data_IF_893139188515
#
_entry.id   IF_893139188515
#
_cell.length_a   1.000
_cell.length_b   1.000
_cell.length_c   1.000
_cell.angle_alpha   90.00
_cell.angle_beta   90.00
_cell.angle_gamma   90.00
#
_symmetry.space_group_name_H-M   'P 1'
#
loop_
_entity.id
_entity.type
_entity.pdbx_description
1 polymer ?
#
# COMPACT_ATOMS: atom_id res chain seq x y z
N UNK A 1 1.86 -1.52 -16.96
CA UNK A 1 2.03 -2.42 -18.29
C UNK A 1 1.18 -3.33 -17.32
N UNK A 2 -0.02 -3.98 -18.02
CA UNK A 2 -0.39 -5.17 -17.07
C UNK A 2 -0.16 -6.70 -17.51
N UNK A 3 0.70 -6.54 -18.11
CA UNK A 3 1.56 -8.14 -18.68
C UNK A 3 2.20 -8.17 -17.54
N UNK A 4 3.00 -6.99 -16.88
CA UNK A 4 3.50 -7.71 -15.22
C UNK A 4 2.27 -8.18 -14.56
N UNK A 5 1.98 -7.36 -14.73
CA UNK A 5 0.11 -7.98 -13.68
C UNK A 5 -0.40 -9.02 -13.56
N UNK A 6 -0.59 -9.99 -15.05
CA UNK A 6 -1.13 -11.19 -15.38
C UNK A 6 0.64 -11.91 -14.95
N UNK A 7 2.11 -11.47 -15.50
CA UNK A 7 2.66 -12.70 -15.12
C UNK A 7 2.99 -13.09 -13.73
N UNK A 8 3.09 -11.70 -12.89
CA UNK A 8 2.74 -11.96 -11.21
C UNK A 8 1.90 -12.72 -11.05
N UNK A 9 0.69 -12.31 -10.77
CA UNK A 9 -0.72 -13.49 -10.43
C UNK A 9 -0.84 -14.48 -11.20
N UNK A 10 -0.25 -14.70 -12.78
CA UNK A 10 -0.25 -16.39 -13.40
C UNK A 10 0.76 -17.09 -12.73
N UNK A 11 2.38 -16.73 -12.21
CA UNK A 11 2.63 -17.39 -11.20
C UNK A 11 2.48 -17.96 -10.27
N UNK A 12 1.22 -17.56 -9.50
CA UNK A 12 0.74 -18.12 -8.30
C UNK A 12 -0.51 -19.35 -8.86
N UNK A 13 -0.59 -18.88 -10.32
CA UNK A 13 -1.46 -20.50 -10.50
C UNK A 13 -1.12 -21.99 -10.26
N UNK A 14 -2.36 -22.43 -9.26
CA UNK A 14 -1.77 -23.63 -8.11
C UNK A 14 -1.53 -23.19 -6.99
N UNK A 15 -1.15 -22.01 -6.57
CA UNK A 15 -0.49 -21.98 -5.11
C UNK A 15 -1.39 -20.96 -4.29
N UNK A 16 -2.79 -20.68 -5.12
CA UNK A 16 -3.58 -19.97 -4.24
C UNK A 16 -4.08 -20.41 -2.52
N UNK A 17 -3.69 -21.36 -2.49
CA UNK A 17 -3.84 -22.18 -1.34
C UNK A 17 -2.57 -21.53 -0.24
N UNK A 18 -1.89 -20.88 -0.89
CA UNK A 18 -0.70 -19.99 0.35
C UNK A 18 -1.60 -18.89 0.55
N UNK A 19 -2.41 -18.26 -0.14
CA UNK A 19 -2.42 -16.98 0.44
C UNK A 19 -3.36 -16.78 1.48
N UNK A 20 -3.72 -18.32 1.99
CA UNK A 20 -4.69 -18.41 3.58
C UNK A 20 -3.60 -18.44 4.50
N UNK A 21 -1.98 -18.73 4.04
CA UNK A 21 -1.13 -19.54 5.43
C UNK A 21 0.21 -18.53 5.30
N UNK A 22 0.45 -18.14 4.42
CA UNK A 22 1.49 -16.57 3.94
C UNK A 22 1.53 -15.63 3.37
N UNK A 23 1.69 -14.93 5.27
CA UNK A 23 0.79 -13.37 4.64
C UNK A 23 1.73 -12.72 3.79
N UNK A 24 2.84 -13.01 3.52
CA UNK A 24 4.17 -12.59 2.70
C UNK A 24 3.54 -12.18 0.83
N UNK A 25 2.51 -13.40 0.79
CA UNK A 25 1.79 -13.75 -0.20
C UNK A 25 0.69 -12.81 -0.62
N UNK A 26 0.24 -12.46 0.45
CA UNK A 26 -1.02 -11.30 0.45
C UNK A 26 -0.74 -9.92 0.21
N UNK A 27 0.65 -9.83 0.72
CA UNK A 27 1.34 -8.11 -0.03
C UNK A 27 1.81 -8.37 -1.54
N UNK A 28 2.34 -9.36 -1.33
CA UNK A 28 2.70 -9.51 -3.07
C UNK A 28 1.67 -9.60 -3.86
N UNK A 29 0.53 -10.11 -4.18
CA UNK A 29 -0.55 -10.38 -4.59
C UNK A 29 -1.40 -9.03 -4.43
N UNK A 30 -1.42 -8.35 -3.47
CA UNK A 30 -1.94 -7.25 -3.41
C UNK A 30 -1.87 -6.33 -3.63
N UNK A 31 -0.08 -6.23 -3.79
CA UNK A 31 0.16 -5.10 -4.83
C UNK A 31 0.12 -4.91 -6.03
N UNK A 32 0.11 -6.36 -6.29
CA UNK A 32 -0.28 -6.28 -8.41
C UNK A 32 -1.44 -6.46 -8.28
N UNK A 33 -2.49 -6.21 -7.83
CA UNK A 33 -3.75 -5.98 -7.74
C UNK A 33 -3.66 -4.52 -8.16
N UNK A 34 -2.77 -3.76 -6.89
CA UNK A 34 -3.20 -2.34 -7.41
C UNK A 34 -2.43 -1.42 -8.33
N UNK A 35 -1.24 -2.22 -8.53
CA UNK A 35 -0.41 -1.97 -9.71
C UNK A 35 -1.02 -2.43 -11.19
N UNK A 36 -1.96 -3.17 -11.36
CA UNK A 36 -2.98 -3.15 -12.51
C UNK A 36 -3.95 -2.44 -12.30
N UNK A 37 -4.75 -2.29 -11.33
CA UNK A 37 -5.66 -0.72 -11.03
C UNK A 37 -4.73 0.49 -11.49
N UNK A 38 -4.17 1.15 -10.68
CA UNK A 38 -2.88 2.20 -10.98
C UNK A 38 -2.89 2.12 -12.44
N UNK A 39 -2.44 1.04 -13.16
CA UNK A 39 -2.00 1.21 -14.54
C UNK A 39 -3.13 1.07 -15.82
N UNK A 40 -4.15 0.96 -15.07
CA UNK A 40 -5.36 0.66 -16.27
C UNK A 40 -6.39 2.35 -15.81
N UNK A 41 -5.97 3.01 -14.46
CA UNK A 41 -6.09 4.42 -13.96
C UNK A 41 -5.42 5.15 -15.01
N UNK A 42 -4.28 5.21 -14.54
CA UNK A 42 -3.33 6.16 -15.47
C UNK A 42 -3.96 6.20 -16.66
N UNK A 43 -3.36 5.39 -17.76
CA UNK A 43 -4.02 5.43 -19.43
C UNK A 43 -5.55 6.20 -19.49
N UNK A 44 -6.68 5.63 -18.47
CA UNK A 44 -7.72 6.54 -18.35
C UNK A 44 -7.43 7.90 -18.70
N UNK A 45 -7.55 8.32 -16.98
CA UNK A 45 -6.58 9.69 -16.76
C UNK A 45 -6.09 10.46 -17.81
N UNK A 46 -5.22 9.79 -18.86
CA UNK A 46 -4.69 10.18 -19.51
C UNK A 46 -5.79 10.89 -21.35
N UNK A 47 -6.88 10.04 -21.10
CA UNK A 47 -7.66 10.74 -22.25
C UNK A 47 -8.43 12.02 -22.32
N UNK A 48 -8.37 13.04 -23.25
CA UNK A 48 -8.40 14.54 -23.13
C UNK A 48 -9.79 14.09 -22.48
N UNK A 49 -10.81 13.63 -22.89
CA UNK A 49 -12.27 14.08 -21.65
C UNK A 49 -11.84 13.11 -20.34
N UNK A 50 -11.41 12.43 -20.22
CA UNK A 50 -11.15 12.40 -18.48
C UNK A 50 -10.60 12.97 -17.85
N UNK A 51 -9.66 13.38 -18.38
CA UNK A 51 -8.43 14.72 -17.70
C UNK A 51 -9.34 15.94 -17.44
N UNK A 52 -9.77 16.49 -18.55
CA UNK A 52 -10.82 17.51 -18.19
C UNK A 52 -11.45 17.40 -17.10
N UNK A 53 -11.90 16.24 -16.63
CA UNK A 53 -12.29 15.95 -15.23
C UNK A 53 -11.36 16.19 -14.20
N UNK A 54 -10.53 15.10 -14.18
CA UNK A 54 -9.26 14.74 -13.33
C UNK A 54 -8.42 15.74 -13.06
N UNK A 55 -7.83 16.67 -14.21
CA UNK A 55 -6.73 17.46 -14.10
C UNK A 55 -7.35 18.38 -12.91
N UNK A 56 -6.86 18.76 -12.29
CA UNK A 56 -6.03 20.27 -10.70
C UNK A 56 -7.27 19.39 -9.56
N UNK A 57 -7.25 17.97 -10.12
CA UNK A 57 -8.72 17.67 -8.57
C UNK A 57 -7.39 16.59 -7.94
N UNK A 58 -8.18 16.40 -7.10
CA UNK A 58 -7.76 14.75 -5.71
C UNK A 58 -7.71 13.42 -6.29
N UNK A 59 -8.91 13.45 -7.66
CA UNK A 59 -8.64 12.58 -8.48
C UNK A 59 -7.10 11.96 -8.74
N UNK A 60 -6.23 12.74 -8.99
CA UNK A 60 -4.57 12.77 -9.03
C UNK A 60 -3.57 12.34 -7.98
N UNK A 61 -4.14 12.78 -6.73
CA UNK A 61 -4.12 12.51 -5.73
C UNK A 61 -4.02 11.32 -5.26
N UNK A 62 -5.34 10.43 -5.11
CA UNK A 62 -5.92 9.26 -5.50
C UNK A 62 -5.36 8.07 -6.56
N UNK A 63 -5.00 8.47 -7.45
CA UNK A 63 -4.01 7.84 -8.66
C UNK A 63 -2.68 7.20 -8.07
N UNK A 64 -2.04 8.62 -7.57
CA UNK A 64 -0.62 8.63 -7.18
C UNK A 64 -0.62 7.46 -5.75
N UNK A 65 -1.36 8.18 -5.01
CA UNK A 65 -1.41 6.99 -3.77
C UNK A 65 -2.16 5.46 -3.67
N UNK A 66 -3.06 5.15 -5.16
CA UNK A 66 -2.94 3.90 -5.26
C UNK A 66 -1.35 3.20 -6.19
N UNK A 67 -1.00 3.90 -6.78
CA UNK A 67 0.35 3.25 -6.97
C UNK A 67 1.60 3.72 -6.08
N UNK A 68 1.36 4.15 -5.33
CA UNK A 68 2.87 4.22 -4.15
C UNK A 68 2.69 3.48 -3.11
N UNK A 69 0.98 3.71 -2.68
CA UNK A 69 0.70 2.99 -1.48
C UNK A 69 0.82 1.63 -1.72
N UNK A 70 -0.27 1.51 -2.99
CA UNK A 70 -0.95 -0.23 -3.05
C UNK A 70 0.08 -0.58 -3.90
N UNK A 71 1.08 0.04 -4.69
CA UNK A 71 1.87 -1.44 -5.31
C UNK A 71 3.07 -1.17 -4.60
N UNK A 72 3.86 0.27 -5.13
CA UNK A 72 5.54 0.14 -4.43
C UNK A 72 5.67 0.06 -2.85
N UNK A 73 4.70 0.66 -2.00
CA UNK A 73 4.65 0.29 -0.72
C UNK A 73 4.63 -1.39 -0.19
N UNK A 74 3.34 -1.88 -0.60
CA UNK A 74 3.59 -3.24 -0.60
C UNK A 74 4.20 -4.33 -0.71
N UNK A 75 4.59 -4.15 -2.38
CA UNK A 75 5.79 -5.16 -2.70
C UNK A 75 7.14 -4.78 -2.28
N UNK A 76 7.61 -3.56 -1.34
CA UNK A 76 8.59 -4.02 -0.76
C UNK A 76 8.54 -4.22 0.51
N UNK A 77 7.28 -4.00 1.27
CA UNK A 77 6.86 -4.37 2.48
C UNK A 77 6.89 -6.45 2.26
N UNK A 78 6.56 -6.81 1.45
CA UNK A 78 6.92 -8.10 1.03
C UNK A 78 7.72 -8.76 0.99
N UNK A 79 8.67 -8.20 0.63
CA UNK A 79 10.13 -8.34 -0.08
C UNK A 79 11.00 -7.97 1.17
N UNK A 80 10.80 -7.30 1.87
CA UNK A 80 11.10 -7.13 3.39
C UNK A 80 11.06 -8.09 4.37
N UNK A 81 9.73 -8.49 4.12
CA UNK A 81 9.23 -9.71 5.56
C UNK A 81 10.17 -11.11 4.78
N UNK A 82 10.28 -11.15 3.46
CA UNK A 82 11.16 -12.37 2.97
C UNK A 82 12.50 -12.11 2.95
N UNK A 83 12.85 -11.06 2.90
CA UNK A 83 14.46 -11.26 2.42
C UNK A 83 15.21 -10.79 4.53
N UNK A 84 14.56 -10.12 5.07
CA UNK A 84 15.55 -10.08 6.46
C UNK A 84 15.53 -11.12 7.22
N UNK A 85 14.69 -12.26 7.23
CA UNK A 85 14.94 -13.43 8.26
C UNK A 85 15.86 -13.74 7.64
N UNK A 86 16.15 -13.81 6.69
CA UNK A 86 16.97 -14.98 5.50
C UNK A 86 18.68 -13.92 5.64
N UNK A 87 18.71 -13.08 5.81
CA UNK A 87 19.57 -12.40 6.23
C UNK A 87 20.55 -12.49 7.59
N UNK A 88 19.30 -12.54 8.41
CA UNK A 88 19.98 -13.03 9.99
C UNK A 88 19.72 -14.56 10.53
N UNK A 89 19.90 -15.34 9.43
CA UNK A 89 19.53 -16.76 9.61
C UNK A 89 18.70 -17.23 10.39
N UNK A 90 17.50 -16.47 10.47
CA UNK A 90 16.44 -16.32 11.75
C UNK A 90 15.09 -16.46 11.40
N UNK A 91 13.83 -16.91 11.87
CA UNK A 91 12.97 -16.57 11.61
C UNK A 91 11.96 -15.45 11.98
N UNK A 92 10.92 -14.61 11.16
CA UNK A 92 10.03 -13.71 11.72
C UNK A 92 9.65 -13.71 12.56
N UNK A 93 9.91 -12.66 13.91
CA UNK A 93 9.27 -12.79 15.23
C UNK A 93 7.88 -13.09 15.63
N UNK A 94 7.13 -12.11 14.79
CA UNK A 94 5.49 -12.72 14.65
C UNK A 94 5.15 -12.76 13.60
N UNK A 95 4.64 -13.74 13.21
CA UNK A 95 3.54 -14.21 11.70
C UNK A 95 2.48 -13.32 11.67
N UNK A 96 1.92 -12.78 13.44
CA UNK A 96 0.63 -12.17 13.25
C UNK A 96 0.84 -10.95 13.16
N UNK A 97 1.83 -10.36 13.63
CA UNK A 97 2.44 -8.90 13.43
C UNK A 97 2.50 -8.23 11.91
N UNK A 98 2.31 -9.34 10.62
CA UNK A 98 2.61 -9.52 9.30
C UNK A 98 0.88 -9.11 8.97
N UNK A 99 0.10 -10.43 9.69
CA UNK A 99 -1.71 -9.93 9.35
C UNK A 99 -2.06 -8.49 9.29
N UNK A 100 -1.87 -8.40 10.89
CA UNK A 100 -2.15 -6.77 11.79
C UNK A 100 -1.44 -5.75 10.08
N UNK A 101 -0.04 -5.62 10.45
CA UNK A 101 0.21 -4.39 9.41
C UNK A 101 -0.64 -4.97 7.96
N UNK A 102 -0.63 -5.88 7.65
CA UNK A 102 -1.45 -6.17 5.98
C UNK A 102 -2.82 -5.67 5.93
N UNK A 103 -3.48 -5.74 7.14
CA UNK A 103 -4.83 -5.44 7.28
C UNK A 103 -5.29 -3.76 7.60
N UNK A 104 -3.95 -3.22 8.39
CA UNK A 104 -3.31 -1.74 8.81
C UNK A 104 -3.30 -1.32 7.40
N UNK A 105 -2.45 -1.70 6.30
CA UNK A 105 -2.33 -1.37 5.17
C UNK A 105 -3.40 -0.86 4.25
N UNK A 106 -3.85 -1.85 4.15
CA UNK A 106 -4.72 -2.54 2.73
C UNK A 106 -6.33 -1.14 3.04
N UNK A 107 -6.54 -1.40 4.43
CA UNK A 107 -7.58 -0.51 4.97
C UNK A 107 -7.45 0.65 4.46
N UNK A 108 -5.99 0.98 4.97
CA UNK A 108 -5.26 2.74 5.05
C UNK A 108 -5.67 2.69 3.65
N UNK A 109 -4.95 2.00 2.69
CA UNK A 109 -5.28 2.82 1.45
C UNK A 109 -6.33 2.69 0.63
N UNK A 110 -7.36 1.73 1.53
CA UNK A 110 -8.97 1.91 0.24
C UNK A 110 -9.52 3.14 1.13
N UNK A 111 -9.76 3.36 2.21
CA UNK A 111 -10.09 5.04 2.77
C UNK A 111 -9.29 5.92 2.09
N UNK A 112 -8.00 5.72 2.09
CA UNK A 112 -7.08 7.07 0.93
C UNK A 112 -8.08 7.60 -0.13
N UNK A 113 -7.93 6.32 -1.09
CA UNK A 113 -8.41 6.02 -2.62
C UNK A 113 -9.61 6.53 -2.82
N UNK A 114 -10.54 5.64 -1.89
CA UNK A 114 -11.68 6.20 -2.03
C UNK A 114 -12.31 7.74 -1.83
N UNK A 115 -11.55 7.84 -0.74
CA UNK A 115 -11.43 9.35 -0.21
C UNK A 115 -11.15 10.16 -1.43
N UNK A 116 -10.18 9.81 -2.06
CA UNK A 116 -10.17 10.55 -2.92
C UNK A 116 -10.69 10.66 -4.42
N UNK A 117 -11.19 9.80 -4.80
CA UNK A 117 -11.91 9.47 -5.76
C UNK A 117 -13.24 10.78 -5.41
N UNK A 118 -13.82 10.63 -4.01
CA UNK A 118 -15.17 11.23 -4.14
C UNK A 118 -14.66 12.90 -3.92
N UNK A 119 -13.92 13.07 -3.61
CA UNK A 119 -12.92 14.50 -3.51
C UNK A 119 -12.86 14.89 -5.31
N UNK A 120 -11.94 14.12 -5.66
CA UNK A 120 -11.61 14.32 -7.19
C UNK A 120 -12.67 14.38 -7.94
N UNK A 121 -13.83 13.47 -8.35
CA UNK A 121 -14.70 13.30 -9.28
C UNK A 121 -15.79 14.83 -8.54
N UNK A 122 -15.76 14.93 -7.41
CA UNK A 122 -16.95 15.94 -6.92
C UNK A 122 -16.29 17.63 -7.52
N UNK A 123 -15.30 17.20 -6.87
CA UNK A 123 -14.68 18.88 -7.43
C UNK A 123 -14.43 19.30 -8.45
N UNK A 124 -14.05 18.16 -9.60
CA UNK A 124 -14.17 18.16 -10.86
C UNK A 124 -15.74 18.61 -11.09
N UNK A 125 -16.63 18.16 -11.03
CA UNK A 125 -18.12 18.18 -11.32
C UNK A 125 -18.06 19.70 -10.90
N UNK A 126 -18.12 19.94 -9.67
CA UNK A 126 -18.52 21.59 -8.73
C UNK A 126 -17.91 22.66 -10.24
N UNK A 127 -16.72 22.36 -10.07
CA UNK A 127 -16.18 23.23 -11.34
C UNK A 127 -16.20 23.38 -12.97
N UNK A 128 -17.37 22.65 -12.95
CA UNK A 128 -17.80 22.50 -14.26
C UNK A 128 -19.23 22.86 -14.43
N UNK A 129 -20.15 22.71 -13.59
CA UNK A 129 -21.51 22.85 -13.15
C UNK A 129 -21.92 23.60 -13.47
N UNK A 130 -22.71 24.11 -14.80
CA UNK A 130 -23.75 24.89 -14.52
C UNK A 130 -24.98 25.17 -14.57
N UNK A 131 -26.07 26.58 -13.94
CA UNK A 131 -27.06 26.55 -13.49
C UNK A 131 -28.07 26.59 -15.16
N UNK A 132 -29.31 26.23 -15.22
CA UNK A 132 -30.54 26.90 -15.94
C UNK A 132 -30.34 28.04 -16.80
N UNK A 133 -29.42 29.20 -16.43
CA UNK A 133 -29.32 29.96 -16.81
C UNK A 133 -27.83 30.09 -17.80
N UNK A 134 -26.73 29.06 -17.54
CA UNK A 134 -25.98 29.21 -18.01
C UNK A 134 -24.30 29.65 -17.04
N UNK A 135 -25.18 30.30 -15.96
CA UNK A 135 -23.91 30.58 -14.66
C UNK A 135 -23.44 29.70 -14.28
N UNK A 136 -22.17 29.85 -13.71
CA UNK A 136 -21.01 28.32 -12.59
C UNK A 136 -22.23 28.24 -11.54
N UNK A 137 -22.48 27.03 -10.96
CA UNK A 137 -23.60 26.65 -10.34
C UNK A 137 -22.54 26.78 -8.71
N UNK A 138 -21.71 26.42 -8.93
CA UNK A 138 -20.97 26.88 -7.68
C UNK A 138 -19.93 27.87 -7.71
N UNK A 139 -19.44 28.31 -6.26
CA UNK A 139 -18.26 28.92 -6.48
C UNK A 139 -16.95 28.45 -5.43
N UNK A 140 -16.15 29.06 -5.74
CA UNK A 140 -14.47 28.00 -5.71
C UNK A 140 -14.59 27.96 -4.39
N UNK A 141 -15.39 28.61 -3.23
CA UNK A 141 -15.28 27.98 -2.02
C UNK A 141 -16.22 27.08 -0.89
N UNK A 142 -17.21 27.01 -2.31
CA UNK A 142 -18.06 25.42 -1.81
C UNK A 142 -17.09 24.10 -2.44
N UNK A 143 -16.61 24.47 -2.96
CA UNK A 143 -15.82 22.70 -3.12
C UNK A 143 -14.94 22.96 -2.36
N UNK A 144 -14.21 23.90 -1.80
CA UNK A 144 -13.33 23.42 -0.42
C UNK A 144 -13.64 22.85 0.10
N UNK A 145 -14.61 23.65 1.16
CA UNK A 145 -16.02 22.97 2.09
C UNK A 145 -16.44 21.73 1.78
N UNK A 146 -16.46 21.12 0.43
CA UNK A 146 -16.73 19.94 -0.07
C UNK A 146 -15.59 19.29 0.08
N UNK A 147 -14.28 19.40 0.43
CA UNK A 147 -13.07 18.71 0.36
C UNK A 147 -13.11 18.38 1.67
N UNK A 148 -13.40 19.03 3.00
CA UNK A 148 -13.01 18.66 3.85
C UNK A 148 -13.36 17.76 4.66
N UNK A 149 -14.42 16.62 4.56
CA UNK A 149 -15.26 15.30 4.57
C UNK A 149 -14.27 14.74 4.02
N UNK A 150 -14.36 14.69 2.55
CA UNK A 150 -12.88 13.53 1.95
C UNK A 150 -11.30 14.10 2.73
N UNK A 151 -10.71 14.90 3.43
CA UNK A 151 -9.59 14.93 3.59
C UNK A 151 -9.72 14.31 5.01
N UNK A 152 -10.91 14.27 6.07
CA UNK A 152 -10.65 13.86 6.92
C UNK A 152 -10.26 12.14 7.08
N UNK A 153 -11.20 11.58 5.86
CA UNK A 153 -11.02 10.13 5.39
C UNK A 153 -10.00 10.02 5.06
N UNK A 154 -9.39 10.85 4.15
CA UNK A 154 -7.72 10.74 3.64
C UNK A 154 -6.51 10.39 5.08
N UNK A 155 -7.00 11.54 6.11
CA UNK A 155 -5.74 11.66 6.80
C UNK A 155 -5.84 10.46 7.77
N UNK A 156 -7.10 9.70 8.04
CA UNK A 156 -7.34 8.87 8.94
C UNK A 156 -6.79 7.82 7.97
N UNK A 157 -7.21 7.43 6.87
CA UNK A 157 -6.70 6.22 5.95
C UNK A 157 -5.19 6.11 5.89
N UNK A 158 -4.66 7.66 5.83
CA UNK A 158 -2.84 7.88 6.36
C UNK A 158 -2.30 7.63 7.41
N UNK A 159 -3.28 7.86 8.67
CA UNK A 159 -2.72 7.19 9.90
C UNK A 159 -3.04 5.41 10.13
N UNK A 160 -3.57 5.05 9.23
CA UNK A 160 -4.05 3.15 9.35
C UNK A 160 -3.00 2.94 8.81
N UNK A 161 -2.08 3.53 8.24
CA UNK A 161 -1.20 2.97 6.87
C UNK A 161 0.46 3.09 7.45
N UNK A 162 0.44 4.46 7.99
CA UNK A 162 1.49 4.60 8.85
C UNK A 162 1.91 3.64 10.45
N UNK A 163 0.62 3.51 10.96
CA UNK A 163 0.44 2.44 11.94
C UNK A 163 0.67 1.31 11.74
N UNK A 164 0.46 0.86 10.69
CA UNK A 164 0.80 -0.43 9.34
C UNK A 164 2.18 -0.64 9.74
N UNK A 165 3.38 0.53 9.03
CA UNK A 165 4.33 0.61 8.74
C UNK A 165 5.37 0.60 10.45
N UNK A 166 4.75 1.55 11.08
CA UNK A 166 5.20 1.46 12.75
C UNK A 166 5.22 -0.12 13.49
N UNK A 167 3.77 -0.66 12.97
CA UNK A 167 4.09 -2.33 13.48
C UNK A 167 5.04 -3.44 12.80
N UNK A 168 5.62 -3.17 11.38
CA UNK A 168 6.27 -3.75 10.55
C UNK A 168 7.62 -3.10 11.12
N UNK A 169 7.84 -1.79 11.11
CA UNK A 169 9.41 -1.56 11.83
C UNK A 169 9.91 -2.64 13.34
N UNK A 170 8.38 -2.37 14.37
CA UNK A 170 8.58 -3.37 15.31
C UNK A 170 8.73 -4.77 15.17
N UNK A 171 8.09 -5.34 14.69
CA UNK A 171 8.35 -6.61 13.91
C UNK A 171 10.24 -6.84 13.39
N UNK A 172 10.37 -6.45 12.38
CA UNK A 172 11.52 -6.69 11.85
C UNK A 172 12.76 -6.14 12.62
N UNK A 173 12.67 -4.95 13.49
CA UNK A 173 13.40 -4.55 14.77
C UNK A 173 13.41 -6.12 15.94
N UNK A 174 12.64 -6.75 15.84
CA UNK A 174 12.58 -7.52 17.15
C UNK A 174 13.30 -8.64 16.50
N UNK A 175 12.92 -8.92 14.98
CA UNK A 175 13.86 -10.21 14.50
C UNK A 175 15.18 -10.19 14.11
N UNK A 176 15.54 -8.70 13.72
CA UNK A 176 17.00 -8.60 13.90
C UNK A 176 18.03 -8.57 15.24
N UNK A 177 16.82 -8.29 16.20
CA UNK A 177 17.48 -8.68 17.79
C UNK A 177 17.82 -10.01 18.14
N UNK A 178 16.48 -10.88 17.39
CA UNK A 178 17.03 -11.98 17.91
C UNK A 178 17.80 -12.99 17.27
N UNK A 179 18.13 -13.10 15.69
CA UNK A 179 18.81 -13.25 14.86
C UNK A 179 20.51 -13.16 15.55
N UNK A 180 20.79 -11.36 15.90
CA UNK A 180 22.23 -11.39 15.93
C UNK A 180 22.05 -12.40 17.49
N UNK A 181 21.19 -11.99 18.52
CA UNK A 181 21.07 -13.52 19.74
C UNK A 181 21.56 -14.64 19.64
N UNK A 182 20.84 -15.31 18.20
CA UNK A 182 21.15 -16.64 18.06
C UNK A 182 22.51 -17.30 17.18
N UNK A 183 23.12 -16.10 16.90
CA UNK A 183 24.61 -16.00 16.38
C UNK A 183 25.76 -16.11 17.01
N UNK A 184 25.09 -14.85 17.90
CA UNK A 184 26.14 -15.09 19.18
C UNK A 184 26.23 -16.17 19.90
N UNK A 185 25.18 -16.80 20.04
CA UNK A 185 24.89 -17.93 21.07
C UNK A 185 25.96 -19.12 19.71
N UNK A 186 25.61 -19.64 18.86
CA UNK A 186 26.27 -20.59 17.90
C UNK A 186 27.74 -20.11 17.87
N UNK A 187 27.93 -18.35 17.93
CA UNK A 187 29.42 -18.35 17.95
C UNK A 187 30.23 -18.40 19.18
N UNK A 188 29.46 -18.82 20.40
CA UNK A 188 30.09 -19.06 21.78
C UNK A 188 30.03 -20.82 21.80
N UNK A 189 29.18 -21.44 21.37
CA UNK A 189 29.18 -23.05 21.18
C UNK A 189 30.53 -23.44 20.74
N UNK A 190 30.24 -22.91 19.44
CA UNK A 190 31.83 -23.24 18.77
C UNK A 190 32.99 -23.48 19.13
N UNK A 191 33.38 -22.04 19.64
CA UNK A 191 34.76 -21.31 20.50
C UNK A 191 34.50 -22.33 21.40
N UNK A 192 33.48 -22.63 21.90
CA UNK A 192 33.83 -23.41 23.34
C UNK A 192 34.24 -25.17 23.02
N UNK A 193 33.62 -25.42 22.07
CA UNK A 193 33.82 -27.16 21.13
C UNK A 193 35.40 -26.96 20.97
N UNK A 194 35.91 -25.83 20.04
CA UNK A 194 37.25 -25.56 19.47
C UNK A 194 38.09 -25.97 20.81
N UNK A 195 38.25 -25.11 21.68
CA UNK A 195 38.38 -24.83 23.02
C UNK A 195 38.53 -26.64 23.83
N UNK A 196 38.02 -27.44 23.86
CA UNK A 196 37.76 -28.64 23.77
C UNK A 196 38.55 -30.17 23.05
N UNK A 197 38.68 -29.66 21.99
CA UNK A 197 39.61 -30.22 20.87
C UNK A 197 40.86 -30.30 21.10
#
# INVERSE_FOLDING_TARGET
SWGGMINGIMTLSGAWDKLRSDPIMLFLITSLSFYGMSTFEGPLMSLKSVNALSHYTDWTIGHVHSGALGWVALVSFGSFYHLIPRLYDTRMYSQTLIYVHFWLATIGIVLYITSMWVAGIGQGLMLRSFDDYGNLAYTFIETVEFMHTPYIWRALGGAFFVAGVLVMVYNIYMTVQAGRREQAALEAKLAAKLAKA
#
